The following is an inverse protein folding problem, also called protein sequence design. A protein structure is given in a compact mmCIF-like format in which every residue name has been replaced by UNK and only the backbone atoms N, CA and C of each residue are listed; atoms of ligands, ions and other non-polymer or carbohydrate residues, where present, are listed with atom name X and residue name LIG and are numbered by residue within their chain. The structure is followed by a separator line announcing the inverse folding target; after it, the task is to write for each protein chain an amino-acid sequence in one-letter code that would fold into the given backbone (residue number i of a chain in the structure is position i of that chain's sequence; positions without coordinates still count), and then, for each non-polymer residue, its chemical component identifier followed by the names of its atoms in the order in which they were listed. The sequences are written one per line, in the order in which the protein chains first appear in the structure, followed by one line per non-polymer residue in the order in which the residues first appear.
data_IF_811574309245
#
_entry.id   IF_811574309245
#
_cell.length_a   1.000
_cell.length_b   1.000
_cell.length_c   1.000
_cell.angle_alpha   90.00
_cell.angle_beta   90.00
_cell.angle_gamma   90.00
#
_symmetry.space_group_name_H-M   'P 1'
#
loop_
_entity.id
_entity.type
_entity.pdbx_description
1 polymer ?
#
# COMPACT_ATOMS: atom_id res chain seq x y z
N UNK A 1 -9.28 -13.83 -8.19
CA UNK A 1 -10.45 -12.07 -8.19
C UNK A 1 -11.35 -11.58 -7.11
N UNK A 2 -11.96 -12.80 -6.98
CA UNK A 2 -12.30 -11.88 -5.67
C UNK A 2 -12.00 -11.46 -4.18
N UNK A 3 -10.48 -12.15 -4.28
CA UNK A 3 -9.41 -11.68 -3.39
C UNK A 3 -8.44 -10.57 -3.19
N UNK A 4 -8.26 -9.65 -4.30
CA UNK A 4 -7.81 -8.43 -4.59
C UNK A 4 -8.89 -7.08 -4.03
N UNK A 5 -10.18 -7.60 -4.45
CA UNK A 5 -11.10 -6.59 -4.26
C UNK A 5 -11.99 -6.76 -2.62
N UNK A 6 -11.13 -8.12 -1.93
CA UNK A 6 -11.62 -8.34 -0.43
C UNK A 6 -10.52 -7.40 0.43
N UNK A 7 -9.06 -7.01 0.09
CA UNK A 7 -8.42 -6.53 0.36
C UNK A 7 -8.97 -4.67 0.50
N UNK A 8 -8.90 -4.15 -0.54
CA UNK A 8 -9.50 -2.74 -0.61
C UNK A 8 -10.75 -2.18 0.25
N UNK A 9 -11.64 -3.33 0.72
CA UNK A 9 -12.80 -3.34 1.51
C UNK A 9 -12.70 -3.98 2.71
N UNK A 10 -11.73 -4.50 2.97
CA UNK A 10 -11.37 -5.29 4.49
C UNK A 10 -11.72 -4.45 5.12
N UNK A 11 -13.17 -4.71 5.85
CA UNK A 11 -13.42 -3.88 7.38
C UNK A 11 -12.83 -4.16 9.05
N UNK A 12 -11.75 -3.77 9.36
CA UNK A 12 -10.70 -3.44 10.21
C UNK A 12 -12.09 -3.80 11.41
N UNK A 13 -12.74 -4.66 11.42
CA UNK A 13 -13.73 -4.68 13.11
C UNK A 13 -12.92 -5.02 14.48
N UNK A 14 -11.45 -5.62 14.25
CA UNK A 14 -11.13 -5.41 15.74
C UNK A 14 -9.84 -4.55 16.14
N UNK A 15 -9.93 -3.78 14.98
CA UNK A 15 -8.63 -2.84 15.07
C UNK A 15 -7.01 -3.15 15.10
N UNK A 16 -6.83 -4.28 14.29
CA UNK A 16 -5.36 -4.86 14.07
C UNK A 16 -4.82 -3.91 13.05
N UNK A 17 -5.76 -2.93 12.20
CA UNK A 17 -4.71 -1.99 11.13
C UNK A 17 -3.84 -1.65 11.22
N UNK A 18 -3.61 -0.84 12.68
CA UNK A 18 -2.79 0.03 13.13
C UNK A 18 -1.29 -0.54 13.16
N UNK A 19 -1.50 -1.67 13.65
CA UNK A 19 -0.29 -2.81 13.77
C UNK A 19 -0.03 -3.15 12.26
N UNK A 20 -0.78 -3.69 11.46
CA UNK A 20 -0.56 -3.78 9.87
C UNK A 20 0.13 -2.78 9.57
N UNK A 21 -0.24 -1.60 9.48
CA UNK A 21 -0.38 -0.96 8.50
C UNK A 21 1.54 -0.53 9.15
N UNK A 22 1.62 -0.77 10.69
CA UNK A 22 3.45 -0.05 11.14
C UNK A 22 3.81 -1.27 10.41
N UNK A 23 3.99 -2.68 10.21
CA UNK A 23 4.52 -3.53 9.64
C UNK A 23 4.97 -2.98 7.98
N UNK A 24 3.64 -3.08 7.23
CA UNK A 24 4.16 -2.63 6.27
C UNK A 24 4.69 -0.96 6.17
N UNK A 25 4.63 -0.09 6.89
CA UNK A 25 5.31 0.77 6.53
C UNK A 25 6.64 0.61 6.76
N UNK A 26 7.14 -0.25 7.32
CA UNK A 26 8.66 -0.48 8.21
C UNK A 26 8.94 -1.33 6.62
N UNK A 27 8.78 -2.15 6.52
CA UNK A 27 8.64 -2.98 5.37
C UNK A 27 9.38 -2.50 3.93
N UNK A 28 7.87 -1.81 3.62
CA UNK A 28 7.69 -1.26 2.16
C UNK A 28 7.03 0.01 2.55
N UNK A 29 8.34 0.94 2.28
CA UNK A 29 7.77 2.71 2.50
C UNK A 29 7.91 3.08 1.05
N UNK A 30 6.56 4.11 1.23
CA UNK A 30 6.37 4.84 0.23
C UNK A 30 5.19 3.69 -0.75
N UNK A 31 4.55 2.96 -0.06
CA UNK A 31 3.45 1.59 -1.07
C UNK A 31 2.00 2.16 -0.31
N UNK A 32 0.99 1.94 -0.89
CA UNK A 32 -0.61 1.84 -0.51
C UNK A 32 -1.02 1.30 -1.32
N UNK A 33 -2.09 0.65 -0.78
CA UNK A 33 -2.92 -0.53 -1.74
C UNK A 33 -3.76 -0.01 -2.60
N UNK A 34 -3.63 1.71 -2.64
CA UNK A 34 -4.13 2.36 -3.99
C UNK A 34 -3.08 2.36 -5.32
N UNK A 35 -1.87 2.29 -4.95
CA UNK A 35 -1.41 2.08 -5.91
C UNK A 35 -1.00 0.68 -6.99
N UNK A 36 -0.55 1.54 -7.99
CA UNK A 36 -0.30 0.72 -8.92
C UNK A 36 0.94 0.39 -9.77
N UNK A 37 1.19 1.07 -10.72
CA UNK A 37 2.66 0.69 -11.22
C UNK A 37 3.66 1.89 -10.80
N UNK A 38 5.05 2.36 -10.21
CA UNK A 38 5.75 2.80 -9.86
C UNK A 38 6.23 4.04 -10.73
N UNK A 39 5.81 4.20 -11.78
CA UNK A 39 5.99 5.11 -12.72
C UNK A 39 5.49 6.02 -12.52
N UNK A 40 4.27 5.67 -11.76
CA UNK A 40 3.43 7.34 -11.45
C UNK A 40 3.84 7.97 -10.67
N UNK A 41 5.15 7.57 -10.54
CA UNK A 41 6.17 8.40 -9.08
C UNK A 41 6.87 9.60 -10.21
N UNK A 42 7.20 9.29 -11.63
CA UNK A 42 7.55 10.09 -12.69
C UNK A 42 6.49 10.51 -13.69
N UNK A 43 5.70 10.34 -13.48
CA UNK A 43 4.41 10.97 -14.56
C UNK A 43 3.29 11.87 -13.79
N UNK A 44 3.55 11.61 -12.17
CA UNK A 44 2.70 13.20 -11.59
C UNK A 44 3.86 14.05 -11.90
N UNK A 45 5.21 14.26 -11.68
CA UNK A 45 6.34 15.83 -11.74
C UNK A 45 6.07 15.65 -12.98
N UNK A 46 5.74 15.03 -14.28
CA UNK A 46 6.31 15.74 -15.61
C UNK A 46 4.37 16.02 -15.99
N UNK A 47 3.41 15.89 -15.33
CA UNK A 47 2.30 16.37 -15.79
C UNK A 47 2.35 17.84 -14.90
N UNK A 48 3.03 17.96 -13.99
CA UNK A 48 3.43 18.85 -13.49
C UNK A 48 4.03 20.28 -14.13
N UNK A 49 5.07 19.93 -14.53
CA UNK A 49 6.23 20.40 -15.81
C UNK A 49 5.29 20.77 -17.20
N UNK A 50 4.57 20.12 -17.75
CA UNK A 50 3.69 19.89 -18.79
C UNK A 50 2.57 21.17 -18.75
N UNK A 51 1.42 21.07 -17.30
CA UNK A 51 1.12 22.43 -16.66
C UNK A 51 1.63 23.46 -17.06
N UNK A 52 3.06 23.56 -16.31
CA UNK A 52 3.49 24.72 -16.06
C UNK A 52 3.93 25.30 -17.31
N UNK A 53 4.42 24.33 -18.76
CA UNK A 53 5.28 24.79 -19.72
C UNK A 53 3.83 25.52 -20.61
N UNK A 54 2.50 24.92 -20.58
CA UNK A 54 1.83 24.98 -21.28
C UNK A 54 1.31 26.61 -21.20
N UNK A 55 1.26 27.66 -21.79
CA UNK A 55 0.71 29.05 -21.04
C UNK A 55 -0.61 29.14 -20.84
N UNK A 56 -2.05 28.27 -21.55
CA UNK A 56 -3.10 28.37 -21.74
C UNK A 56 -3.98 26.73 -20.52
N UNK A 57 -2.81 26.14 -20.15
CA UNK A 57 -3.06 25.55 -18.67
C UNK A 57 -2.57 26.32 -17.86
N UNK A 58 -1.57 26.70 -17.76
CA UNK A 58 -0.81 27.37 -16.64
C UNK A 58 -1.99 28.97 -16.18
N UNK A 59 -2.30 29.66 -16.90
CA UNK A 59 -3.25 30.43 -16.88
C UNK A 59 -4.76 30.06 -15.98
N UNK A 60 -5.17 29.17 -16.76
CA UNK A 60 -6.30 28.53 -16.26
C UNK A 60 -6.12 27.97 -14.60
N UNK A 61 -4.84 27.01 -14.26
CA UNK A 61 -4.49 26.38 -13.52
C UNK A 61 -4.04 27.56 -11.93
N UNK A 62 -3.75 28.82 -12.46
CA UNK A 62 -3.62 29.41 -11.72
C UNK A 62 -4.54 30.59 -10.94
N UNK A 63 -5.64 30.33 -11.50
CA UNK A 63 -6.63 30.91 -11.06
C UNK A 63 -6.99 30.91 -9.40
N UNK A 64 -7.42 29.75 -9.05
CA UNK A 64 -7.07 29.52 -7.85
C UNK A 64 -7.40 27.61 -7.54
N UNK A 65 -7.40 27.21 -6.72
CA UNK A 65 -7.46 25.54 -6.35
C UNK A 65 -8.13 24.49 -7.14
N UNK A 66 -9.03 25.32 -7.40
CA UNK A 66 -10.65 24.28 -7.85
C UNK A 66 -10.18 24.24 -9.41
N UNK A 67 -9.65 25.18 -10.00
CA UNK A 67 -9.40 25.43 -11.40
C UNK A 67 -7.98 24.77 -11.64
N UNK A 68 -7.20 24.45 -10.34
CA UNK A 68 -5.61 23.36 -10.66
C UNK A 68 -5.98 22.49 -10.63
N UNK A 69 -7.18 22.20 -9.91
CA UNK A 69 -7.51 20.64 -9.53
C UNK A 69 -8.12 20.24 -10.86
N UNK A 70 -9.17 21.13 -11.62
CA UNK A 70 -9.50 20.45 -13.10
C UNK A 70 -8.69 20.82 -14.13
N UNK A 71 -7.81 21.39 -14.15
CA UNK A 71 -6.54 21.44 -14.96
C UNK A 71 -6.03 19.89 -15.10
N UNK A 72 -5.55 19.67 -14.16
CA UNK A 72 -4.82 18.43 -13.66
C UNK A 72 -5.59 17.40 -13.57
N UNK A 73 -6.94 17.12 -13.32
CA UNK A 73 -7.85 16.03 -14.13
C UNK A 73 -7.76 16.38 -15.42
N UNK A 74 -8.20 16.98 -16.48
CA UNK A 74 -7.92 17.36 -17.58
C UNK A 74 -6.43 16.48 -18.40
N UNK A 75 -5.64 17.23 -17.56
CA UNK A 75 -3.89 16.44 -18.26
C UNK A 75 -4.00 14.79 -17.22
N UNK A 76 -4.43 14.28 -16.55
CA UNK A 76 -4.59 13.45 -15.97
C UNK A 76 -5.39 12.30 -17.16
N UNK A 77 -6.53 12.90 -17.54
CA UNK A 77 -7.52 12.15 -18.48
C UNK A 77 -6.47 12.05 -19.69
N UNK A 78 -5.95 13.22 -20.58
CA UNK A 78 -4.45 12.73 -22.01
C UNK A 78 -3.58 11.37 -20.94
N UNK A 79 -3.11 11.71 -19.56
CA UNK A 79 -2.71 10.27 -19.57
C UNK A 79 -3.02 8.74 -19.38
N UNK A 80 -3.95 8.68 -18.83
CA UNK A 80 -4.86 7.49 -19.29
C UNK A 80 -5.22 7.25 -20.66
N UNK A 81 -5.95 7.86 -21.26
CA UNK A 81 -5.95 7.28 -23.23
C UNK A 81 -4.69 7.33 -23.31
N UNK A 82 -3.56 7.85 -23.12
CA UNK A 82 -1.84 7.29 -23.76
C UNK A 82 -1.71 6.20 -23.21
N UNK A 83 -1.63 5.54 -21.67
CA UNK A 83 -2.05 4.84 -21.65
C UNK A 83 -2.42 3.87 -21.54
N UNK A 84 -3.84 3.91 -22.10
CA UNK A 84 -4.64 2.62 -22.78
C UNK A 84 -4.59 2.84 -24.52
N UNK A 85 -3.94 3.01 -24.35
CA UNK A 85 -2.92 2.91 -26.50
C UNK A 85 -1.46 2.03 -25.87
N UNK A 86 -0.86 2.54 -25.19
CA UNK A 86 0.59 1.82 -24.91
C UNK A 86 0.27 0.38 -24.15
N UNK A 87 -0.82 0.18 -23.42
CA UNK A 87 -1.31 -1.20 -22.73
C UNK A 87 -1.89 -2.05 -23.55
N UNK A 88 -2.36 -1.63 -24.48
CA UNK A 88 -3.23 -2.48 -25.62
C UNK A 88 -4.61 -2.69 -24.68
N UNK A 89 -5.33 -1.92 -23.77
CA UNK A 89 -6.09 -1.66 -22.76
C UNK A 89 -7.63 -2.51 -23.66
N UNK A 90 -7.85 -2.30 -24.64
CA UNK A 90 -9.25 -2.82 -25.54
C UNK A 90 -8.89 -3.96 -25.57
N UNK A 91 -7.63 -4.99 -25.72
CA UNK A 91 -7.58 -5.93 -26.44
C UNK A 91 -7.02 -7.07 -25.08
N UNK A 92 -7.57 -6.31 -23.61
CA UNK A 92 -7.61 -6.92 -22.39
C UNK A 92 -8.61 -7.77 -21.76
N UNK A 93 -8.02 -8.83 -21.44
CA UNK A 93 -9.34 -9.81 -20.43
C UNK A 93 -10.25 -8.91 -20.03
N UNK A 94 -11.33 -9.00 -19.44
CA UNK A 94 -12.07 -8.79 -18.45
C UNK A 94 -11.19 -8.52 -16.95
N UNK A 95 -11.06 -9.66 -16.66
CA UNK A 95 -10.21 -9.38 -15.88
C UNK A 95 -9.07 -8.95 -15.25
N UNK A 96 -8.31 -8.88 -16.26
CA UNK A 96 -7.14 -7.62 -16.33
C UNK A 96 -6.94 -6.08 -17.10
N UNK A 97 -8.49 -6.07 -17.17
CA UNK A 97 -9.05 -4.67 -17.75
C UNK A 97 -8.22 -3.34 -17.76
N UNK A 98 -8.13 -3.55 -15.83
CA UNK A 98 -7.45 -2.04 -16.18
C UNK A 98 -6.37 -1.88 -16.20
N UNK A 99 -5.30 -3.36 -16.13
CA UNK A 99 -3.83 -2.96 -16.22
C UNK A 99 -2.59 -2.20 -15.59
N UNK A 100 -3.72 -1.89 -14.38
CA UNK A 100 -2.82 -0.49 -13.05
C UNK A 100 -3.23 0.76 -13.81
N UNK A 101 -3.98 1.23 -14.71
CA UNK A 101 -4.56 2.31 -15.09
C UNK A 101 -5.53 2.76 -14.46
N UNK A 102 -4.85 3.99 -13.66
CA UNK A 102 -5.53 4.93 -12.48
C UNK A 102 -6.67 5.65 -13.42
N UNK A 103 -7.84 5.25 -12.91
CA UNK A 103 -8.51 6.25 -13.88
C UNK A 103 -9.30 5.86 -15.17
N UNK A 104 -8.98 4.58 -15.67
CA UNK A 104 -9.57 3.95 -16.84
C UNK A 104 -10.62 3.50 -16.78
N UNK A 105 -11.61 3.34 -16.08
CA UNK A 105 -13.05 2.84 -15.99
C UNK A 105 -13.49 4.38 -15.12
N UNK A 106 -13.14 4.62 -14.47
CA UNK A 106 -14.09 5.73 -14.10
C UNK A 106 -13.80 7.52 -14.99
N UNK A 107 -12.73 7.38 -15.25
CA UNK A 107 -12.22 8.66 -16.02
C UNK A 107 -12.41 10.02 -15.26
N UNK A 108 -13.44 10.79 -15.88
CA UNK A 108 -13.58 11.99 -14.98
C UNK A 108 -14.58 12.26 -13.89
N UNK A 109 -14.95 10.80 -13.59
CA UNK A 109 -16.04 10.86 -12.22
C UNK A 109 -14.61 10.08 -11.23
N UNK A 110 -13.29 9.92 -11.30
CA UNK A 110 -12.49 9.64 -10.44
C UNK A 110 -12.43 10.92 -9.52
N UNK A 111 -12.60 10.26 -8.72
CA UNK A 111 -12.06 10.92 -7.00
C UNK A 111 -10.49 11.57 -6.48
N UNK A 112 -10.39 10.38 -6.87
CA UNK A 112 -8.67 11.06 -6.34
C UNK A 112 -7.83 10.91 -7.08
N UNK A 113 -6.85 11.65 -7.82
CA UNK A 113 -6.28 11.63 -8.93
C UNK A 113 -4.78 11.12 -8.59
N UNK A 114 -4.14 10.63 -9.50
CA UNK A 114 -2.83 9.73 -8.57
C UNK A 114 -1.98 10.49 -8.17
N UNK A 115 -1.87 11.74 -8.61
CA UNK A 115 -1.32 12.95 -7.44
C UNK A 115 -1.63 12.75 -6.09
N UNK A 116 -2.77 12.53 -5.80
CA UNK A 116 -2.96 12.66 -4.50
C UNK A 116 -3.21 11.26 -3.90
N UNK A 117 -2.89 10.33 -4.76
CA UNK A 117 -2.70 8.77 -4.17
C UNK A 117 -1.57 8.37 -3.89
N UNK A 118 -0.36 9.21 -4.93
CA UNK A 118 1.08 8.57 -4.51
C UNK A 118 1.47 9.75 -3.69
N UNK A 119 0.84 11.17 -3.23
CA UNK A 119 1.47 12.18 -2.35
C UNK A 119 2.49 11.76 -0.99
N UNK A 120 2.30 10.61 -0.64
CA UNK A 120 2.27 10.06 1.08
C UNK A 120 3.95 9.42 0.03
N UNK A 121 3.95 8.85 -1.20
CA UNK A 121 4.94 7.76 -1.38
C UNK A 121 6.56 9.07 -2.32
N UNK A 122 5.70 9.79 -2.49
CA UNK A 122 6.47 11.06 -3.25
C UNK A 122 7.44 11.91 -2.42
N UNK A 123 6.11 12.13 -1.36
CA UNK A 123 7.35 12.89 0.02
C UNK A 123 8.58 11.53 0.85
N UNK A 124 7.82 10.74 1.01
CA UNK A 124 8.83 9.33 1.57
C UNK A 124 10.23 9.14 0.57
N UNK A 125 10.19 9.36 -0.48
CA UNK A 125 11.16 9.39 -1.54
C UNK A 125 11.93 10.55 -1.78
N UNK A 126 11.27 11.36 -1.33
CA UNK A 126 12.01 12.89 -0.93
C UNK A 126 12.23 12.80 -2.85
N UNK A 127 11.05 12.54 -3.74
CA UNK A 127 10.81 13.31 -5.44
C UNK A 127 10.60 14.43 -5.67
N UNK A 128 10.30 15.23 -4.70
CA UNK A 128 10.39 16.50 -4.79
C UNK A 128 10.54 17.10 -3.30
N UNK A 129 11.58 18.25 -3.09
CA UNK A 129 12.16 19.28 -2.50
C UNK A 129 11.14 20.24 -1.65
N UNK A 130 10.68 20.27 -0.65
CA UNK A 130 10.38 21.29 -0.38
C UNK A 130 8.90 21.44 0.60
N UNK A 131 8.20 22.25 1.42
CA UNK A 131 7.36 22.18 2.25
C UNK A 131 6.24 21.98 2.08
N UNK A 132 5.78 21.69 0.75
CA UNK A 132 4.66 21.76 0.01
C UNK A 132 3.44 20.38 0.98
N UNK A 133 2.66 20.89 1.44
CA UNK A 133 1.56 20.14 2.12
C UNK A 133 0.76 19.37 1.26
N UNK A 134 0.23 19.55 0.39
CA UNK A 134 -0.78 19.03 -0.97
C UNK A 134 0.12 19.08 -2.24
N UNK A 135 -0.38 18.40 -3.12
CA UNK A 135 0.31 18.14 -4.82
C UNK A 135 -0.17 19.46 -5.03
N UNK A 136 -1.41 20.45 -4.94
CA UNK A 136 -1.86 21.71 -5.64
C UNK A 136 -0.82 22.40 -5.37
N UNK A 137 -0.69 22.59 -4.13
CA UNK A 137 0.61 23.70 -3.73
C UNK A 137 2.14 23.59 -4.27
N UNK A 138 2.01 22.41 -4.41
CA UNK A 138 3.18 21.75 -5.30
C UNK A 138 3.15 22.51 -6.53
N UNK A 139 2.27 21.68 -7.69
CA UNK A 139 1.71 22.66 -8.61
C UNK A 139 1.50 24.13 -8.90
N UNK A 140 1.51 24.56 -7.73
CA UNK A 140 1.58 26.56 -8.45
C UNK A 140 2.80 26.69 -7.76
N UNK A 141 3.70 26.04 -7.16
CA UNK A 141 5.40 26.27 -7.04
C UNK A 141 5.99 25.78 -8.14
N UNK A 142 5.69 25.02 -8.97
CA UNK A 142 6.59 24.18 -9.95
C UNK A 142 5.57 25.61 -11.18
N UNK A 143 4.58 26.20 -11.25
CA UNK A 143 4.28 26.95 -12.31
C UNK A 143 5.33 28.50 -11.61
N UNK A 144 5.10 28.69 -10.65
CA UNK A 144 5.79 29.54 -10.23
C UNK A 144 7.53 30.17 -10.16
N UNK A 145 8.09 28.78 -10.11
CA UNK A 145 9.57 28.68 -10.08
C UNK A 145 10.01 28.78 -11.94
N UNK A 146 9.00 28.35 -12.43
CA UNK A 146 9.26 28.40 -14.14
C UNK A 146 8.99 30.11 -14.61
N UNK A 147 8.00 30.47 -14.05
CA UNK A 147 7.79 31.81 -14.87
C UNK A 147 8.89 33.12 -13.66
N UNK A 148 9.71 32.55 -13.02
CA UNK A 148 10.72 33.14 -12.49
C UNK A 148 11.98 32.69 -13.05
N UNK A 149 11.64 31.33 -13.58
CA UNK A 149 13.22 31.32 -14.34
C UNK A 149 13.36 31.64 -15.72
N UNK A 150 11.97 31.80 -16.35
CA UNK A 150 11.42 32.57 -17.84
C UNK A 150 11.91 34.01 -17.56
N UNK A 151 11.60 34.72 -16.69
CA UNK A 151 11.91 35.74 -16.56
C UNK A 151 13.49 35.99 -16.38
N UNK A 152 14.18 35.48 -15.58
CA UNK A 152 15.66 35.97 -15.38
C UNK A 152 16.26 35.55 -17.03
N UNK A 153 16.07 34.51 -17.48
CA UNK A 153 16.79 34.58 -18.78
C UNK A 153 16.38 35.35 -19.88
N UNK A 154 15.08 36.79 -19.91
CA UNK A 154 14.91 37.50 -20.54
C UNK A 154 15.94 38.82 -19.93
N UNK A 155 16.55 39.24 -18.78
CA UNK A 155 17.10 39.79 -18.34
C UNK A 155 19.01 39.66 -17.94
N UNK A 156 19.24 38.51 -18.17
CA UNK A 156 20.26 38.20 -17.85
C UNK A 156 21.49 37.61 -18.83
N UNK A 157 22.26 38.23 -19.49
CA UNK A 157 23.29 37.01 -20.03
C UNK A 157 23.81 36.28 -19.37
N UNK A 158 23.40 35.01 -19.26
CA UNK A 158 22.88 34.05 -18.46
C UNK A 158 24.34 33.16 -19.06
N UNK A 159 25.07 32.00 -18.15
CA UNK A 159 26.00 31.33 -18.52
C UNK A 159 25.54 29.76 -19.22
N UNK A 160 25.62 29.29 -19.91
CA UNK A 160 25.03 27.98 -20.76
C UNK A 160 24.47 26.89 -19.91
N UNK A 161 24.94 26.73 -18.89
CA UNK A 161 24.60 25.43 -17.65
C UNK A 161 23.43 26.17 -17.01
N UNK A 162 22.92 27.22 -16.77
CA UNK A 162 21.87 27.76 -16.14
C UNK A 162 20.93 27.29 -16.99
N UNK A 163 20.81 27.00 -18.08
CA UNK A 163 19.89 27.69 -19.24
C UNK A 163 19.59 25.98 -19.06
N UNK A 164 19.52 25.03 -18.64
CA UNK A 164 19.55 23.32 -18.48
C UNK A 164 18.32 23.24 -17.08
N UNK A 165 18.76 24.02 -16.07
CA UNK A 165 17.60 24.15 -14.71
C UNK A 165 16.44 24.82 -14.94
N UNK A 166 15.58 23.95 -14.57
CA UNK A 166 14.19 24.61 -14.23
C UNK A 166 13.69 25.37 -13.07
N UNK A 167 14.94 26.15 -12.68
CA UNK A 167 14.88 26.07 -11.33
C UNK A 167 14.03 25.63 -10.06
N UNK A 168 13.88 24.35 -10.61
CA UNK A 168 12.92 23.34 -9.12
C UNK A 168 14.70 22.33 -9.02
N UNK A 169 14.31 22.74 -8.14
CA UNK A 169 15.64 21.25 -7.66
C UNK A 169 15.32 19.74 -7.50
N UNK A 170 14.67 19.18 -8.74
CA UNK A 170 13.98 18.38 -8.58
C UNK A 170 15.52 17.76 -9.89
N UNK A 171 16.60 16.99 -9.75
CA UNK A 171 17.23 15.64 -10.27
C UNK A 171 16.40 14.23 -10.85
N UNK A 172 14.71 14.87 -11.04
CA UNK A 172 14.39 14.05 -12.30
C UNK A 172 14.63 13.50 -13.80
N UNK A 173 14.65 12.27 -14.27
CA UNK A 173 14.81 11.95 -15.72
C UNK A 173 13.72 12.65 -16.38
N UNK A 174 14.57 12.74 -17.64
CA UNK A 174 13.33 13.71 -18.25
C UNK A 174 12.31 12.54 -19.04
N UNK A 175 11.43 13.71 -19.49
CA UNK A 175 10.12 13.21 -19.54
C UNK A 175 10.44 12.83 -21.47
N UNK A 176 9.73 11.42 -21.37
CA UNK A 176 9.43 10.93 -23.13
C UNK A 176 9.16 12.53 -23.91
N UNK A 177 9.88 12.87 -24.81
CA UNK A 177 9.83 13.75 -25.70
C UNK A 177 8.64 14.04 -26.39
N UNK A 178 7.86 12.91 -26.37
CA UNK A 178 6.48 13.10 -26.98
C UNK A 178 5.38 13.02 -25.87
N UNK A 179 5.52 13.22 -24.65
CA UNK A 179 5.01 13.06 -23.36
C UNK A 179 3.82 13.72 -23.67
N UNK A 180 2.50 13.03 -23.61
CA UNK A 180 1.31 13.90 -23.14
C UNK A 180 0.60 14.65 -24.75
N UNK A 181 1.58 13.92 -25.71
CA UNK A 181 1.06 14.76 -27.69
C UNK A 181 0.14 13.82 -27.50
N UNK A 182 -0.59 14.43 -28.55
CA UNK A 182 -1.68 13.33 -28.85
C UNK A 182 -1.50 12.39 -29.68
N UNK A 183 -2.09 11.33 -29.53
CA UNK A 183 -1.56 9.92 -30.23
C UNK A 183 -0.14 9.07 -29.75
N UNK A 184 0.38 10.18 -28.90
CA UNK A 184 1.47 8.99 -28.18
C UNK A 184 1.61 8.30 -26.98
N UNK A 185 1.79 6.97 -27.25
CA UNK A 185 1.65 5.86 -26.37
C UNK A 185 2.20 5.81 -25.48
N UNK A 186 1.98 5.25 -24.25
CA UNK A 186 2.51 5.67 -22.81
C UNK A 186 2.74 4.22 -22.52
N UNK A 187 3.39 3.48 -21.78
CA UNK A 187 3.92 2.29 -20.81
C UNK A 187 4.16 2.70 -19.58
N UNK A 188 3.83 1.28 -18.84
CA UNK A 188 4.46 1.14 -17.48
C UNK A 188 6.03 1.03 -17.33
N UNK A 189 6.27 0.21 -18.70
CA UNK A 189 7.64 0.32 -18.76
C UNK A 189 9.08 1.18 -18.39
N UNK A 190 9.64 0.86 -17.55
CA UNK A 190 10.75 2.10 -17.39
C UNK A 190 12.11 1.83 -18.14
N UNK A 191 12.38 3.27 -18.31
CA UNK A 191 13.87 2.99 -19.07
C UNK A 191 15.06 2.49 -17.84
N UNK A 192 16.51 2.32 -18.13
CA UNK A 192 17.38 2.48 -17.48
C UNK A 192 17.79 3.25 -16.23
N UNK A 193 17.65 4.61 -17.07
CA UNK A 193 17.67 6.11 -16.00
C UNK A 193 16.71 6.05 -15.57
N UNK A 194 15.43 5.97 -15.67
CA UNK A 194 14.02 5.84 -15.20
C UNK A 194 14.00 5.19 -13.71
N UNK A 195 14.68 3.63 -13.65
CA UNK A 195 14.73 2.74 -12.66
C UNK A 195 15.57 2.57 -11.96
N UNK A 196 17.11 3.48 -12.48
CA UNK A 196 18.09 3.69 -11.60
C UNK A 196 18.04 4.82 -10.37
N UNK A 197 17.06 5.76 -11.20
CA UNK A 197 16.76 6.98 -10.31
C UNK A 197 15.69 6.34 -9.23
N UNK A 198 14.68 5.67 -9.73
CA UNK A 198 13.86 5.73 -8.38
C UNK A 198 14.62 4.43 -7.66
N UNK A 199 15.36 3.53 -7.88
CA UNK A 199 16.18 2.72 -7.31
C UNK A 199 17.20 3.16 -6.31
N UNK A 200 17.57 4.46 -6.85
CA UNK A 200 18.16 5.25 -5.84
C UNK A 200 17.63 6.32 -4.88
N UNK A 201 16.44 6.22 -4.84
CA UNK A 201 15.46 6.77 -3.96
C UNK A 201 15.01 6.15 -3.22
N UNK A 202 15.19 4.72 -3.26
CA UNK A 202 14.64 4.07 -2.08
C UNK A 202 15.84 3.32 -1.38
N UNK A 203 17.10 3.41 -2.07
CA UNK A 203 18.38 3.50 -1.15
C UNK A 203 18.46 4.60 -0.13
N UNK A 204 18.10 5.68 -0.47
CA UNK A 204 18.55 7.00 0.25
C UNK A 204 17.29 7.31 1.13
N UNK A 205 15.97 6.88 1.06
CA UNK A 205 14.82 6.95 1.87
C UNK A 205 15.35 6.39 3.60
N UNK A 206 15.64 7.43 4.15
CA UNK A 206 15.90 7.23 5.76
C UNK A 206 14.83 6.50 6.38
N UNK A 207 15.52 5.63 7.01
CA UNK A 207 14.55 4.67 7.92
C UNK A 207 13.50 6.18 8.84
N UNK A 208 12.26 6.25 9.05
CA UNK A 208 11.51 6.61 9.81
C UNK A 208 11.42 7.38 11.29
N UNK A 209 13.00 6.94 11.71
CA UNK A 209 13.08 6.96 13.22
C UNK A 209 14.71 7.41 13.56
N UNK A 210 14.59 8.39 14.52
CA UNK A 210 15.95 8.32 15.50
C UNK A 210 16.81 7.18 15.62
N UNK A 211 16.19 5.72 15.51
CA UNK A 211 16.79 4.78 15.83
C UNK A 211 16.17 3.61 15.17
N UNK A 212 16.94 3.17 13.75
CA UNK A 212 16.03 2.74 12.74
C UNK A 212 15.84 1.28 13.72
N UNK A 213 14.86 0.44 14.00
CA UNK A 213 14.65 -1.21 13.82
C UNK A 213 15.54 -1.53 12.95
N UNK A 214 15.26 -1.22 11.45
CA UNK A 214 15.84 -1.85 10.61
C UNK A 214 16.76 -0.69 9.63
N UNK A 215 18.19 -1.49 9.37
CA UNK A 215 19.19 -0.83 8.98
C UNK A 215 18.60 0.01 7.06
N UNK A 216 17.85 -0.80 6.96
CA UNK A 216 17.25 -0.26 5.35
C UNK A 216 16.16 -1.43 5.44
N UNK A 217 15.00 -0.85 4.40
CA UNK A 217 13.76 -1.54 4.36
C UNK A 217 13.75 -2.21 3.31
N UNK A 218 13.12 -3.77 3.21
CA UNK A 218 12.91 -4.94 2.34
C UNK A 218 13.27 -4.47 1.36
N UNK A 219 12.07 -3.55 1.01
CA UNK A 219 12.15 -2.76 -0.93
C UNK A 219 13.26 -2.51 -0.96
N UNK A 220 14.03 -1.35 -0.31
CA UNK A 220 15.75 -1.13 -0.66
C UNK A 220 16.66 -2.78 -0.64
N UNK A 221 16.57 -3.61 0.73
CA UNK A 221 17.38 -5.05 0.17
C UNK A 221 17.07 -5.05 -1.21
N UNK A 222 15.87 -5.58 -1.48
CA UNK A 222 15.39 -6.61 -2.82
C UNK A 222 16.30 -5.47 -3.83
N UNK A 223 15.95 -4.42 -3.85
CA UNK A 223 16.46 -3.28 -5.17
C UNK A 223 18.37 -3.33 -4.93
N UNK A 224 18.53 -3.49 -4.55
CA UNK A 224 20.30 -3.88 -3.99
C UNK A 224 20.69 -4.94 -4.19
N UNK A 225 20.24 -5.85 -3.83
CA UNK A 225 20.32 -7.58 -3.80
C UNK A 225 19.48 -8.25 -5.03
N UNK A 226 20.27 -7.83 -5.97
CA UNK A 226 19.43 -8.47 -7.33
C UNK A 226 19.38 -9.95 -7.66
N UNK A 227 19.90 -10.77 -6.62
CA UNK A 227 19.49 -11.57 -6.43
C UNK A 227 18.13 -12.84 -5.30
N UNK A 228 17.63 -11.04 -4.93
CA UNK A 228 16.04 -12.11 -4.02
C UNK A 228 15.08 -11.90 -5.06
N UNK A 229 15.20 -13.23 -5.63
CA UNK A 229 14.17 -13.79 -5.74
C UNK A 229 13.06 -13.72 -5.51
N UNK A 230 12.51 -12.99 -5.81
CA UNK A 230 10.66 -12.59 -5.54
C UNK A 230 9.25 -13.17 -6.19
N UNK A 231 10.04 -14.05 -7.48
CA UNK A 231 9.51 -14.43 -8.43
C UNK A 231 8.53 -15.36 -7.98
N UNK A 232 6.83 -14.75 -7.86
CA UNK A 232 6.19 -16.00 -7.56
C UNK A 232 5.88 -16.12 -6.41
N UNK A 233 6.01 -15.52 -4.89
CA UNK A 233 6.16 -15.30 -4.37
C UNK A 233 4.70 -14.46 -3.81
N UNK A 234 3.97 -15.49 -2.91
CA UNK A 234 2.86 -14.99 -2.53
C UNK A 234 2.87 -13.71 -1.27
N UNK A 235 3.46 -14.25 -0.12
CA UNK A 235 4.08 -13.60 0.72
C UNK A 235 5.17 -12.90 1.09
N UNK A 236 5.56 -11.94 1.66
CA UNK A 236 7.11 -11.53 2.06
C UNK A 236 7.87 -12.37 2.95
N UNK A 237 7.44 -13.23 3.61
CA UNK A 237 7.94 -14.77 4.23
C UNK A 237 7.74 -15.80 3.46
N UNK A 238 7.71 -15.93 2.22
CA UNK A 238 8.17 -17.26 2.00
C UNK A 238 9.58 -17.61 1.99
N UNK A 239 10.11 -19.44 2.36
CA UNK A 239 11.13 -20.01 2.97
C UNK A 239 11.97 -19.40 2.10
N UNK A 240 12.44 -18.90 1.29
CA UNK A 240 13.50 -18.32 0.40
C UNK A 240 13.67 -16.73 0.58
N UNK A 241 13.01 -16.55 0.40
CA UNK A 241 12.92 -15.14 1.07
C UNK A 241 13.43 -14.54 2.26
N UNK A 242 12.89 -15.46 3.52
CA UNK A 242 13.61 -15.17 5.23
C UNK A 242 14.70 -15.44 5.44
N UNK A 243 15.57 -16.68 4.17
CA UNK A 243 16.21 -17.16 4.49
C UNK A 243 17.53 -16.87 3.60
N UNK A 244 17.31 -15.79 2.80
CA UNK A 244 17.76 -14.68 2.44
C UNK A 244 18.26 -13.23 3.26
N UNK A 245 17.05 -13.04 3.59
CA UNK A 245 17.19 -11.68 4.10
C UNK A 245 18.23 -11.42 5.61
N UNK A 246 18.42 -10.27 5.75
CA UNK A 246 19.05 -9.78 6.56
C UNK A 246 18.57 -10.20 8.32
N UNK A 247 19.45 -9.93 9.04
CA UNK A 247 18.75 -10.48 10.34
C UNK A 247 17.80 -9.60 11.13
N UNK A 248 17.93 -8.66 10.87
CA UNK A 248 16.88 -7.09 11.20
C UNK A 248 15.50 -7.58 10.38
N UNK A 249 15.29 -7.71 9.06
CA UNK A 249 14.16 -7.83 8.14
C UNK A 249 13.55 -9.12 8.09
N UNK A 250 14.64 -9.99 8.72
CA UNK A 250 13.99 -11.35 9.08
C UNK A 250 13.19 -11.30 10.28
N UNK A 251 13.83 -10.73 11.16
CA UNK A 251 13.06 -10.73 12.34
C UNK A 251 11.67 -10.04 12.24
N UNK A 252 11.41 -8.94 11.81
CA UNK A 252 10.46 -8.14 11.00
C UNK A 252 8.91 -8.97 10.62
N UNK A 253 9.61 -9.51 9.18
CA UNK A 253 8.98 -10.77 8.74
C UNK A 253 8.18 -12.03 9.25
N UNK A 254 9.16 -12.37 10.48
CA UNK A 254 8.75 -13.40 11.30
C UNK A 254 7.52 -12.64 12.25
N UNK A 255 7.52 -12.13 12.71
CA UNK A 255 6.66 -11.38 13.02
C UNK A 255 4.94 -11.05 12.50
N UNK A 256 5.51 -9.82 11.55
CA UNK A 256 4.15 -9.90 10.39
C UNK A 256 3.79 -11.30 10.24
N UNK A 257 4.13 -12.22 9.96
CA UNK A 257 4.11 -14.07 9.86
C UNK A 257 3.09 -14.00 10.92
N UNK A 258 3.51 -14.10 11.89
CA UNK A 258 2.89 -14.87 13.17
C UNK A 258 1.86 -13.96 13.49
N UNK A 259 1.47 -12.63 12.95
CA UNK A 259 0.47 -11.71 13.44
C UNK A 259 -0.15 -11.98 12.22
N UNK A 260 -0.02 -12.23 11.56
CA UNK A 260 -1.21 -12.43 9.95
C UNK A 260 -2.02 -13.64 10.24
N UNK A 261 -1.22 -15.17 11.21
CA UNK A 261 -1.50 -16.13 11.05
C UNK A 261 -2.54 -15.91 12.30
N UNK A 262 -2.27 -14.91 12.99
CA UNK A 262 -2.97 -15.04 14.97
C UNK A 262 -4.12 -14.38 14.40
N UNK A 263 -3.80 -12.80 13.42
CA UNK A 263 -5.70 -12.44 12.68
C UNK A 263 -6.13 -13.04 12.21
N UNK A 264 -5.92 -14.06 11.40
CA UNK A 264 -6.89 -14.44 10.55
C UNK A 264 -7.60 -15.63 11.53
N UNK A 265 -7.23 -16.04 12.47
CA UNK A 265 -8.01 -16.81 13.84
C UNK A 265 -9.42 -15.92 13.75
N UNK A 266 -9.31 -14.99 14.55
CA UNK A 266 -9.60 -13.62 14.92
C UNK A 266 -10.40 -13.22 13.97
N UNK A 267 -10.20 -13.44 12.80
CA UNK A 267 -11.15 -12.91 11.61
C UNK A 267 -11.85 -14.03 11.19
N UNK A 268 -11.53 -14.90 11.26
CA UNK A 268 -12.50 -16.34 10.76
C UNK A 268 -13.65 -16.38 11.91
N UNK A 269 -13.39 -16.50 13.50
CA UNK A 269 -13.81 -16.65 14.43
C UNK A 269 -15.06 -15.40 14.49
N UNK A 270 -15.10 -14.30 14.53
CA UNK A 270 -15.44 -13.51 14.15
C UNK A 270 -16.73 -13.41 13.00
N UNK A 271 -16.31 -14.04 11.82
CA UNK A 271 -17.25 -14.22 10.83
C UNK A 271 -18.16 -15.29 11.06
N UNK A 272 -17.45 -16.18 11.84
CA UNK A 272 -18.33 -17.60 12.00
C UNK A 272 -19.90 -16.80 12.79
N UNK A 273 -19.01 -16.22 14.21
CA UNK A 273 -20.22 -15.11 14.61
C UNK A 273 -21.11 -14.81 13.90
N UNK A 274 -20.46 -13.75 12.99
CA UNK A 274 -21.40 -13.03 12.24
C UNK A 274 -22.30 -13.76 11.08
N UNK A 275 -22.38 -14.96 10.62
CA UNK A 275 -23.12 -15.39 9.85
C UNK A 275 -24.14 -16.02 10.89
N UNK A 276 -24.19 -16.75 11.46
CA UNK A 276 -24.87 -17.48 12.91
C UNK A 276 -25.45 -16.13 13.33
N UNK A 277 -25.35 -14.98 13.60
CA UNK A 277 -26.07 -14.22 13.91
C UNK A 277 -26.95 -13.31 13.02
N UNK A 278 -26.23 -13.39 11.83
CA UNK A 278 -27.31 -13.46 10.60
C UNK A 278 -28.49 -14.51 10.41
N UNK A 279 -27.86 -15.45 10.17
CA UNK A 279 -28.60 -16.53 9.89
C UNK A 279 -30.02 -16.79 11.08
N UNK A 280 -29.94 -16.56 12.18
CA UNK A 280 -30.66 -16.60 13.17
C UNK A 280 -31.59 -14.86 13.08
N UNK A 281 -31.46 -14.22 12.43
CA UNK A 281 -31.97 -12.59 12.37
C UNK A 281 -32.60 -12.84 11.12
N UNK A 282 -32.18 -13.97 9.64
CA UNK A 282 -33.25 -13.95 8.55
C UNK A 282 -33.69 -15.55 8.24
N UNK A 283 -33.42 -16.54 8.91
CA UNK A 283 -33.91 -17.76 8.92
C UNK A 283 -32.83 -18.02 7.80
N UNK A 284 -32.15 -17.27 7.10
CA UNK A 284 -31.17 -18.18 6.26
C UNK A 284 -29.82 -17.97 6.09
N UNK A 285 -29.07 -19.08 5.97
CA UNK A 285 -27.59 -19.06 6.63
C UNK A 285 -26.60 -19.39 5.07
N UNK A 286 -26.37 -19.10 3.99
CA UNK A 286 -25.92 -19.32 2.97
C UNK A 286 -24.60 -19.52 3.19
N UNK A 287 -23.84 -18.70 4.14
CA UNK A 287 -22.41 -18.25 4.55
C UNK A 287 -21.85 -19.25 6.15
N UNK A 288 -22.81 -19.52 6.66
CA UNK A 288 -22.14 -19.92 7.78
C UNK A 288 -21.37 -21.57 7.65
N UNK A 289 -21.49 -22.61 7.00
CA UNK A 289 -20.87 -23.59 6.61
C UNK A 289 -19.08 -23.04 6.30
N UNK A 290 -19.54 -22.75 5.21
CA UNK A 290 -17.99 -21.65 4.88
C UNK A 290 -17.23 -20.82 5.68
N UNK A 291 -18.26 -19.97 6.88
CA UNK A 291 -17.13 -19.55 7.77
C UNK A 291 -16.33 -20.87 8.50
N UNK A 292 -17.50 -21.63 8.75
CA UNK A 292 -17.20 -22.65 9.85
C UNK A 292 -15.33 -23.71 9.29
N UNK A 293 -15.61 -23.67 7.94
CA UNK A 293 -15.31 -24.22 7.22
C UNK A 293 -13.49 -23.77 7.16
N UNK A 294 -13.59 -22.01 6.53
CA UNK A 294 -12.33 -21.49 7.06
C UNK A 294 -11.78 -21.06 8.82
N UNK A 295 -12.50 -21.16 9.51
CA UNK A 295 -12.21 -21.12 10.82
C UNK A 295 -11.39 -22.91 11.26
N UNK A 296 -11.95 -23.69 10.51
CA UNK A 296 -11.05 -25.19 10.75
C UNK A 296 -9.82 -25.00 10.00
N UNK A 297 -9.73 -24.89 8.81
CA UNK A 297 -8.87 -24.17 7.86
C UNK A 297 -7.31 -23.85 8.80
N UNK A 298 -7.99 -22.87 9.40
CA UNK A 298 -6.52 -22.01 9.95
C UNK A 298 -6.51 -22.84 11.43
N UNK A 299 -7.55 -23.64 12.07
CA UNK A 299 -6.82 -24.37 12.94
C UNK A 299 -5.91 -25.26 12.52
N UNK A 300 -5.82 -26.08 11.24
CA UNK A 300 -5.09 -27.03 10.91
C UNK A 300 -3.65 -26.11 10.77
N UNK A 301 -4.03 -25.10 9.89
CA UNK A 301 -2.54 -24.28 9.65
C UNK A 301 -1.50 -23.51 11.06
N UNK A 302 -2.30 -23.38 11.86
CA UNK A 302 -2.15 -22.62 13.29
C UNK A 302 -1.66 -24.18 13.94
N UNK A 303 -2.09 -25.14 14.36
CA UNK A 303 -1.67 -26.31 14.91
C UNK A 303 0.02 -26.60 13.82
N UNK A 304 0.01 -26.90 12.45
CA UNK A 304 1.10 -26.92 11.90
C UNK A 304 1.67 -26.35 12.07
N UNK A 305 1.90 -24.84 12.11
CA UNK A 305 2.76 -23.89 12.40
C UNK A 305 3.80 -24.19 13.95
N UNK A 306 2.73 -24.80 14.86
CA UNK A 306 3.00 -24.85 16.68
C UNK A 306 2.73 -23.73 17.07
N UNK A 307 2.96 -23.62 18.26
CA UNK A 307 2.42 -22.36 19.52
C UNK A 307 3.31 -21.37 18.73
N UNK A 308 2.08 -20.16 18.25
CA UNK A 308 2.38 -19.02 17.96
C UNK A 308 3.34 -18.22 19.00
N UNK A 309 4.49 -17.48 19.20
CA UNK A 309 5.25 -16.79 19.90
C UNK A 309 5.70 -17.79 21.19
N UNK A 310 5.95 -19.22 21.24
CA UNK A 310 6.30 -19.71 21.96
C UNK A 310 8.02 -19.84 21.70
N UNK A 311 8.78 -19.50 23.24
CA UNK A 311 9.88 -19.67 23.16
C UNK A 311 10.91 -21.13 23.27
N UNK A 312 10.05 -22.07 23.77
CA UNK A 312 10.25 -23.47 23.77
C UNK A 312 10.47 -24.22 22.45
N UNK A 313 9.74 -23.38 21.93
CA UNK A 313 9.62 -24.24 20.28
C UNK A 313 10.90 -23.07 19.26
N UNK A 314 11.14 -22.58 19.58
CA UNK A 314 11.74 -21.78 18.95
C UNK A 314 11.36 -20.69 18.53
N UNK A 315 10.32 -20.71 18.52
CA UNK A 315 9.64 -18.50 18.01
C UNK A 315 9.73 -17.88 18.92
N UNK A 316 10.12 -16.07 18.50
CA UNK A 316 9.97 -15.30 18.88
C UNK A 316 8.96 -14.78 19.98
N UNK A 317 9.23 -14.47 21.40
CA UNK A 317 8.62 -14.25 22.44
C UNK A 317 7.22 -12.92 22.05
N UNK A 318 6.18 -13.10 22.51
CA UNK A 318 5.20 -12.26 22.21
C UNK A 318 5.88 -10.60 22.96
N UNK A 319 6.60 -11.00 24.14
CA UNK A 319 7.24 -9.30 24.62
C UNK A 319 8.36 -8.89 23.66
N UNK A 320 8.82 -9.57 22.53
CA UNK A 320 9.48 -9.56 21.20
C UNK A 320 8.96 -8.94 20.43
N UNK A 321 7.77 -9.04 20.38
CA UNK A 321 6.89 -8.54 19.13
C UNK A 321 5.97 -7.05 19.77
N UNK A 322 5.66 -7.49 20.96
CA UNK A 322 4.96 -5.98 21.73
C UNK A 322 6.52 -4.66 21.75
N UNK A 323 7.50 -5.09 22.13
CA UNK A 323 8.15 -4.40 22.03
C UNK A 323 9.03 -3.78 20.57
N UNK A 324 9.36 -5.04 19.71
CA UNK A 324 8.89 -4.46 18.63
C UNK A 324 8.26 -3.62 17.61
N UNK A 325 7.25 -3.65 17.96
CA UNK A 325 5.71 -2.95 17.65
C UNK A 325 5.91 -1.33 17.56
N UNK A 326 6.30 -1.20 19.39
CA UNK A 326 6.03 0.12 19.64
C UNK A 326 7.65 0.78 19.54
N UNK A 327 8.68 0.03 18.94
CA UNK A 327 9.74 0.69 18.66
C UNK A 327 9.32 1.11 17.09
N UNK A 328 8.92 0.54 16.40
CA UNK A 328 8.47 0.55 14.81
C UNK A 328 7.75 1.72 14.92
N UNK A 329 6.97 1.85 16.18
CA UNK A 329 5.12 2.79 16.33
C UNK A 329 4.84 3.30 17.17
N UNK A 330 5.81 4.26 17.90
CA UNK A 330 5.06 4.45 19.47
C UNK A 330 3.36 4.66 19.65
N UNK A 331 2.64 5.21 18.83
CA UNK A 331 1.32 5.60 18.39
C UNK A 331 0.72 4.44 18.77
N UNK A 332 1.02 2.88 18.52
CA UNK A 332 0.16 1.95 18.79
C UNK A 332 -0.62 1.96 20.34
N UNK A 333 -1.54 2.10 19.95
CA UNK A 333 -2.52 2.19 21.44
C UNK A 333 -1.84 0.69 22.40
N UNK A 334 -1.65 0.36 23.17
CA UNK A 334 -1.70 -0.49 24.12
C UNK A 334 -2.83 -1.57 24.72
N UNK A 335 -4.01 -0.56 24.64
CA UNK A 335 -5.68 -1.43 24.77
C UNK A 335 -5.23 -2.39 23.19
N UNK A 336 -5.02 -1.91 22.05
CA UNK A 336 -4.23 -3.13 21.02
C UNK A 336 -3.63 -4.80 20.85
N UNK A 337 -2.61 -3.73 21.83
CA UNK A 337 -1.61 -5.36 22.07
C UNK A 337 -2.05 -6.02 23.29
N UNK A 338 -2.83 -5.86 24.38
CA UNK A 338 -3.39 -6.24 25.03
C UNK A 338 -4.46 -7.32 24.74
N UNK A 339 -5.20 -6.58 23.80
CA UNK A 339 -6.17 -7.45 22.97
C UNK A 339 -5.61 -8.45 22.36
N UNK A 340 -4.48 -8.15 21.64
CA UNK A 340 -3.44 -9.01 20.89
C UNK A 340 -3.08 -10.25 22.14
N UNK A 341 -2.87 -9.82 22.79
CA UNK A 341 -1.81 -10.76 23.62
C UNK A 341 -3.53 -11.94 24.42
N UNK A 342 -4.50 -11.28 24.39
CA UNK A 342 -5.74 -12.06 25.62
C UNK A 342 -5.92 -12.85 24.14
N UNK A 343 -5.86 -12.56 22.55
CA UNK A 343 -6.59 -13.40 21.70
C UNK A 343 -5.43 -14.66 21.47
N UNK A 344 -4.23 -14.15 21.70
CA UNK A 344 -3.32 -15.21 21.51
C UNK A 344 -3.44 -16.49 22.46
N UNK A 345 -3.54 -15.60 23.49
CA UNK A 345 -3.79 -16.74 24.78
C UNK A 345 -5.05 -17.99 23.96
N UNK A 346 -5.93 -17.10 23.94
CA UNK A 346 -7.52 -17.93 23.24
C UNK A 346 -7.21 -18.86 22.22
N UNK A 347 -6.42 -18.21 21.62
CA UNK A 347 -5.66 -19.01 19.76
C UNK A 347 -5.18 -20.36 20.49
N UNK A 348 -3.90 -20.04 21.22
CA UNK A 348 -3.09 -21.11 21.97
C UNK A 348 -4.02 -22.37 22.07
N UNK A 349 -4.97 -21.93 23.26
CA UNK A 349 -6.05 -22.56 23.90
C UNK A 349 -6.91 -23.39 22.96
N UNK A 350 -7.15 -22.83 21.75
CA UNK A 350 -7.74 -23.99 20.42
C UNK A 350 -7.05 -24.48 20.23
N UNK A 351 -6.03 -24.12 19.55
CA UNK A 351 -4.95 -25.21 18.93
C UNK A 351 -4.44 -26.36 19.77
N UNK A 352 -4.47 -26.37 20.71
CA UNK A 352 -4.42 -27.32 21.90
C UNK A 352 -5.28 -28.47 21.92
N UNK A 353 -6.51 -27.90 21.92
CA UNK A 353 -7.79 -29.18 21.97
C UNK A 353 -8.25 -29.29 20.92
N UNK A 354 -7.73 -29.02 19.39
CA UNK A 354 -7.91 -28.85 18.04
C UNK A 354 -9.44 -28.76 17.83
N UNK A 355 -10.00 -28.13 18.50
CA UNK A 355 -11.47 -27.11 17.93
C UNK A 355 -11.53 -26.48 18.65
N UNK A 356 -12.54 -25.70 17.56
CA UNK A 356 -13.07 -24.46 17.48
C UNK A 356 -14.63 -24.03 17.64
N UNK A 357 -14.85 -24.96 17.63
CA UNK A 357 -16.59 -24.81 17.39
C UNK A 357 -17.62 -24.97 18.42
N UNK A 358 -17.13 -24.47 19.59
CA UNK A 358 -17.49 -24.22 21.17
C UNK A 358 -16.24 -23.49 21.73
N UNK A 359 -16.09 -22.10 21.29
CA UNK A 359 -15.21 -21.68 22.31
C UNK A 359 -16.17 -20.42 22.85
N UNK A 360 -17.03 -20.09 23.86
CA UNK A 360 -17.66 -19.17 24.08
C UNK A 360 -16.21 -17.83 25.10
N UNK A 361 -15.19 -18.36 25.29
CA UNK A 361 -14.31 -17.39 25.82
C UNK A 361 -13.47 -16.87 24.46
N UNK A 362 -13.87 -17.05 23.30
CA UNK A 362 -12.98 -16.63 21.80
C UNK A 362 -14.37 -15.83 21.84
N UNK A 363 -15.60 -15.91 21.79
CA UNK A 363 -16.62 -15.38 20.99
C UNK A 363 -17.23 -14.51 21.75
N UNK A 364 -16.46 -13.79 23.46
CA UNK A 364 -16.98 -13.13 24.32
C UNK A 364 -16.13 -11.95 24.26
N UNK A 365 -14.87 -12.39 23.72
CA UNK A 365 -13.35 -11.57 23.36
C UNK A 365 -14.01 -10.63 22.89
N UNK A 366 -14.06 -11.49 21.50
CA UNK A 366 -14.24 -10.55 19.97
C UNK A 366 -15.53 -9.28 19.90
N UNK A 367 -16.53 -10.03 20.71
CA UNK A 367 -17.72 -9.19 20.85
C UNK A 367 -17.37 -7.96 21.32
N UNK A 368 -17.05 -8.10 22.84
CA UNK A 368 -16.31 -7.24 23.93
C UNK A 368 -15.48 -6.15 22.89
N UNK A 369 -14.63 -6.74 22.42
CA UNK A 369 -13.36 -6.04 21.72
C UNK A 369 -13.90 -4.96 20.51
N UNK A 370 -15.03 -5.75 19.65
CA UNK A 370 -16.03 -4.84 18.80
C UNK A 370 -17.06 -3.81 19.34
N UNK A 371 -17.21 -4.21 20.20
CA UNK A 371 -18.44 -3.06 20.86
C UNK A 371 -17.76 -2.10 21.56
N UNK A 372 -16.18 -2.50 21.91
CA UNK A 372 -15.59 -1.62 22.50
C UNK A 372 -14.91 -0.24 21.38
N UNK A 373 -14.48 -0.97 20.15
CA UNK A 373 -14.28 -0.14 19.31
C UNK A 373 -15.16 0.93 18.26
N UNK A 374 -16.67 0.38 18.25
CA UNK A 374 -17.68 -0.04 17.16
C UNK A 374 -18.86 1.29 18.07
N UNK A 375 -18.89 0.78 19.47
CA UNK A 375 -20.40 0.68 19.90
C UNK A 375 -21.77 0.71 19.45
N UNK A 376 -22.55 1.07 19.11
CA UNK A 376 -24.08 0.75 18.79
C UNK A 376 -23.61 0.44 17.05
N UNK A 377 -22.35 0.76 16.52
CA UNK A 377 -22.23 0.04 15.00
C UNK A 377 -21.73 -1.35 15.20
N UNK A 378 -21.44 -2.14 16.31
CA UNK A 378 -20.80 -3.32 16.79
C UNK A 378 -21.58 -4.17 15.95
N UNK A 379 -21.47 -5.03 14.91
CA UNK A 379 -22.79 -5.97 14.14
C UNK A 379 -22.41 -7.27 14.98
N UNK A 380 -22.14 -7.57 15.73
CA UNK A 380 -21.70 -9.03 16.38
C UNK A 380 -22.96 -8.42 17.71
N UNK A 381 -23.41 -7.58 18.54
CA UNK A 381 -23.98 -7.31 19.08
C UNK A 381 -25.37 -6.46 19.07
N UNK A 382 -25.32 -5.78 17.77
CA UNK A 382 -26.59 -5.30 17.36
C UNK A 382 -27.10 -5.10 15.80
N UNK A 383 -28.42 -6.34 16.06
CA UNK A 383 -28.63 -6.47 14.32
C UNK A 383 -29.04 -5.20 13.55
N UNK A 384 -29.35 -3.94 13.90
CA UNK A 384 -29.21 -3.14 12.62
C UNK A 384 -28.23 -2.85 12.18
N UNK A 385 -26.79 -3.10 13.01
CA UNK A 385 -25.86 -2.95 12.45
C UNK A 385 -25.31 -3.55 11.49
N UNK A 386 -26.09 -5.39 12.17
CA UNK A 386 -25.46 -6.09 10.75
C UNK A 386 -26.15 -5.93 9.04
N UNK A 387 -27.42 -5.13 9.35
CA UNK A 387 -28.13 -4.55 8.25
C UNK A 387 -27.68 -3.83 7.17
N UNK A 388 -26.92 -2.72 7.81
CA UNK A 388 -26.40 -1.58 7.55
C UNK A 388 -25.26 -1.95 6.74
N UNK A 389 -25.00 -2.78 7.04
CA UNK A 389 -23.47 -3.12 6.53
C UNK A 389 -23.39 -4.70 5.77
N UNK A 390 -23.20 -4.69 4.48
CA UNK A 390 -22.68 -5.80 4.17
C UNK A 390 -21.44 -6.55 4.10
N UNK A 391 -20.95 -7.58 4.08
CA UNK A 391 -19.27 -8.33 3.78
C UNK A 391 -18.71 -8.79 5.17
N UNK A 392 -18.02 -9.88 5.11
CA UNK A 392 -17.34 -10.29 5.70
C UNK A 392 -15.71 -9.85 6.13
N UNK A 393 -15.23 -10.26 7.38
CA UNK A 393 -13.87 -9.26 7.52
C UNK A 393 -13.17 -10.28 6.74
N UNK A 394 -12.03 -9.60 6.31
CA UNK A 394 -10.91 -9.82 5.18
C UNK A 394 -9.93 -10.95 6.41
N UNK A 395 -9.58 -11.88 6.00
CA UNK A 395 -8.74 -12.66 6.67
C UNK A 395 -6.97 -13.04 6.43
N UNK A 396 -6.46 -12.34 4.78
CA UNK A 396 -5.09 -12.12 4.97
C UNK A 396 -4.56 -10.76 4.62
N UNK A 397 -3.47 -10.43 5.52
CA UNK A 397 -2.91 -9.36 5.40
C UNK A 397 -1.64 -9.73 4.42
N UNK A 398 -1.37 -8.95 3.18
CA UNK A 398 -0.06 -8.89 2.58
C UNK A 398 0.74 -8.04 2.99
N UNK A 399 0.46 -7.14 3.89
CA UNK A 399 1.17 -5.96 4.40
C UNK A 399 1.67 -4.90 3.40
N UNK A 400 1.25 -5.10 1.80
CA UNK A 400 0.75 -4.50 0.89
C UNK A 400 2.29 -4.81 -0.08
N UNK A 401 2.87 -6.12 0.29
CA UNK A 401 3.44 -6.83 -0.74
C UNK A 401 3.16 -7.14 -1.82
N UNK A 402 2.12 -7.14 -2.50
CA UNK A 402 1.37 -7.48 -3.59
C UNK A 402 2.47 -6.04 -4.19
N UNK A 403 2.14 -4.65 -3.96
CA UNK A 403 2.30 -3.50 -4.40
C UNK A 403 3.70 -3.40 -4.54
N UNK A 404 4.85 -3.60 -3.59
CA UNK A 404 6.00 -3.66 -3.55
C UNK A 404 6.71 -4.65 -4.43
N UNK A 405 6.57 -5.61 -4.78
CA UNK A 405 6.62 -6.83 -5.29
C UNK A 405 6.46 -6.18 -6.76
N UNK A 406 4.94 -5.60 -6.95
CA UNK A 406 4.63 -4.65 -8.56
C UNK A 406 5.94 -3.78 -8.92
N UNK A 407 6.68 -3.30 -7.70
CA UNK A 407 7.93 -2.14 -7.64
C UNK A 407 8.74 -2.73 -7.83
N UNK A 408 9.09 -3.84 -7.40
CA UNK A 408 10.47 -4.77 -7.52
C UNK A 408 10.31 -4.91 -9.11
N UNK A 409 9.46 -5.47 -9.52
CA UNK A 409 9.11 -6.35 -10.93
C UNK A 409 9.54 -5.03 -12.12
N UNK A 410 8.68 -3.60 -11.86
CA UNK A 410 9.16 -2.50 -12.75
C UNK A 410 10.82 -1.80 -12.53
N UNK A 411 10.82 -1.44 -11.51
CA UNK A 411 12.29 -1.38 -11.59
C UNK A 411 13.85 -2.82 -11.96
N UNK A 412 13.52 -3.73 -11.69
CA UNK A 412 14.57 -5.05 -11.47
C UNK A 412 14.28 -4.80 -13.59
N UNK A 413 12.53 -4.64 -14.15
CA UNK A 413 12.47 -4.61 -15.73
C UNK A 413 13.45 -3.71 -16.17
N UNK A 414 13.74 -2.26 -15.60
CA UNK A 414 14.28 -1.56 -16.04
C UNK A 414 15.71 -1.34 -16.15
N UNK A 415 16.13 -1.56 -15.37
CA UNK A 415 17.35 -1.99 -14.69
C UNK A 415 18.05 -3.43 -15.82
N UNK A 416 17.64 -3.93 -16.24
CA UNK A 416 17.75 -5.06 -16.85
C UNK A 416 17.77 -4.79 -18.26
N UNK A 417 16.89 -3.38 -19.03
CA UNK A 417 16.48 -3.27 -20.22
C UNK A 417 17.93 -2.66 -21.06
N UNK A 418 18.28 -3.23 -22.07
CA UNK A 418 19.33 -3.01 -22.86
C UNK A 418 19.44 -1.36 -22.86
N UNK A 419 20.67 -0.54 -23.01
CA UNK A 419 20.49 0.84 -23.23
C UNK A 419 19.93 0.95 -24.82
N UNK A 420 19.01 1.54 -24.89
CA UNK A 420 18.06 1.83 -26.56
C UNK A 420 18.58 3.40 -26.78
#
# INVERSE_FOLDING_TARGET
MLNAMGEKTALDELGFGTIRDTFADALFPATSTQHTHIRYLLFIPWMFRHIAADPSLNRRAKKDDRAARDVLADVNMKLVEALKQGQNYESRSSADRTGGIIGAQAGRALRLLPSSIYWSAMNTLQIHEGPETSPIRLLHRVMDTRAASTRRRFSEETDETDRLSDGLAWTLPPAPGDFLRADAPLTFELTRDEAEFLAGRFQRAEPLQDRPVLEQSMTAWCIRDHGCNTTGAQYPWEPELLEAAPDDIRRVLVHARDFNLLTRGAAAQYNVQLTEALADQTGSGPHVERAHEDLDRWLVKASAHGVLWDRDAGHQDFTDFRDLVLSLNPRVARTTLDFVERWLDTARLATARHSTTDNPPARDLLAAREAALKGRRARLTHAAAREARTGMMGTDYDFRWSVAHQYLDDIHSGLDAADA
#
